data_IF_278942214310
#
_entry.id   IF_278942214310
#
_cell.length_a   1.000
_cell.length_b   1.000
_cell.length_c   1.000
_cell.angle_alpha   90.00
_cell.angle_beta   90.00
_cell.angle_gamma   90.00
#
_symmetry.space_group_name_H-M   'P 1'
#
loop_
_entity.id
_entity.type
_entity.pdbx_description
1 polymer ?
#
# COMPACT_ATOMS: atom_id res chain seq x y z
N UNK A 1 30.53 -13.68 -0.98
CA UNK A 1 29.89 -12.90 -1.99
C UNK A 1 28.78 -12.59 -1.51
N UNK A 2 28.74 -11.43 -1.40
CA UNK A 2 27.55 -10.69 -0.75
C UNK A 2 26.98 -10.15 -2.00
N UNK A 3 25.11 -11.06 -2.53
CA UNK A 3 24.43 -9.82 -3.59
C UNK A 3 24.08 -9.15 -3.46
N UNK A 4 24.24 -7.98 -3.82
CA UNK A 4 24.05 -6.64 -4.51
C UNK A 4 22.76 -6.14 -4.75
N UNK A 5 21.53 -7.68 -4.85
CA UNK A 5 19.93 -7.28 -5.27
C UNK A 5 19.47 -6.81 -4.49
N UNK A 6 18.94 -6.87 -2.95
CA UNK A 6 18.19 -7.00 -2.10
C UNK A 6 17.53 -5.46 -1.77
N UNK A 7 17.80 -4.66 -2.53
CA UNK A 7 16.78 -3.49 -1.97
C UNK A 7 15.53 -3.63 -2.46
N UNK A 8 14.97 -4.54 -1.28
CA UNK A 8 13.25 -4.75 -1.20
C UNK A 8 12.68 -3.73 -1.75
N UNK A 9 11.59 -3.70 -2.54
CA UNK A 9 10.61 -2.79 -3.11
C UNK A 9 9.71 -2.42 -1.23
N UNK A 10 9.29 -1.30 -1.30
CA UNK A 10 8.52 -0.96 0.25
C UNK A 10 6.99 -0.42 -0.62
N UNK A 11 5.88 -0.82 -0.01
CA UNK A 11 4.96 -0.91 -0.71
C UNK A 11 3.80 -0.13 0.23
N UNK A 12 2.94 0.85 -0.04
CA UNK A 12 1.95 1.96 0.89
C UNK A 12 0.60 1.08 1.18
N UNK A 13 0.50 -0.11 2.27
CA UNK A 13 -0.54 -0.98 2.08
C UNK A 13 -1.74 -0.30 2.91
N UNK A 14 -3.26 -0.67 2.16
CA UNK A 14 -4.36 0.42 2.81
C UNK A 14 -4.56 -1.42 3.75
N UNK A 15 -4.96 -1.05 5.34
CA UNK A 15 -4.73 -2.41 6.04
C UNK A 15 -6.10 -2.47 5.92
N UNK A 16 -7.14 -1.99 6.42
CA UNK A 16 -8.77 -2.28 6.52
C UNK A 16 -9.25 -2.38 4.67
N UNK A 17 -8.70 -1.54 3.48
CA UNK A 17 -9.29 -1.57 2.52
C UNK A 17 -11.15 -0.36 2.41
N UNK A 18 -10.91 0.10 3.51
CA UNK A 18 -11.96 1.50 3.68
C UNK A 18 -11.24 3.03 3.54
N UNK A 19 -11.93 3.19 2.68
CA UNK A 19 -11.39 5.17 2.69
C UNK A 19 -12.19 5.55 3.15
N UNK A 20 -11.99 7.16 4.11
CA UNK A 20 -10.07 6.60 4.65
C UNK A 20 -9.83 5.91 5.60
N UNK A 21 -9.17 5.49 5.77
CA UNK A 21 -8.44 4.58 6.33
C UNK A 21 -6.82 4.47 6.93
N UNK A 22 -6.59 3.55 7.65
CA UNK A 22 -4.98 3.35 8.03
C UNK A 22 -3.94 2.74 7.05
N UNK A 23 -3.00 3.56 6.90
CA UNK A 23 -1.64 3.26 5.85
C UNK A 23 -0.52 2.55 6.78
N UNK A 24 0.15 1.28 6.20
CA UNK A 24 1.14 1.00 6.57
C UNK A 24 2.08 0.71 5.36
N UNK A 25 3.54 1.20 5.59
CA UNK A 25 4.52 0.19 4.82
C UNK A 25 4.99 -0.68 5.03
N UNK A 26 4.80 -1.86 4.02
CA UNK A 26 5.17 -3.02 3.64
C UNK A 26 6.47 -3.57 3.13
N UNK A 27 6.98 -4.80 3.57
CA UNK A 27 8.25 -4.81 2.21
C UNK A 27 7.40 -5.36 1.13
N UNK A 28 7.55 -5.25 -0.07
CA UNK A 28 6.93 -5.92 -1.10
C UNK A 28 6.99 -7.35 -1.19
N UNK A 29 8.04 -7.95 -0.93
CA UNK A 29 8.16 -9.62 -0.25
C UNK A 29 7.04 -10.32 0.49
N UNK A 30 6.92 -9.62 1.54
CA UNK A 30 5.96 -9.88 2.53
C UNK A 30 4.84 -9.39 2.49
N UNK A 31 4.31 -8.54 1.46
CA UNK A 31 2.96 -8.40 0.68
C UNK A 31 2.60 -9.81 -0.04
N UNK A 32 3.19 -9.57 -0.88
CA UNK A 32 3.29 -11.45 -1.79
C UNK A 32 2.94 -12.85 -1.19
N UNK A 33 3.41 -12.37 0.03
CA UNK A 33 3.70 -13.95 0.67
C UNK A 33 2.56 -13.79 1.72
N UNK A 34 2.08 -13.06 1.98
CA UNK A 34 0.44 -12.62 2.69
C UNK A 34 -0.29 -11.97 2.06
N UNK A 35 -0.69 -12.49 0.54
CA UNK A 35 -1.27 -11.61 -0.01
C UNK A 35 -3.07 -11.86 0.38
N UNK A 36 -3.20 -13.38 0.74
CA UNK A 36 -4.43 -13.74 1.07
C UNK A 36 -4.79 -13.35 2.49
N UNK A 37 -3.88 -13.55 3.88
CA UNK A 37 -4.66 -12.15 4.90
C UNK A 37 -4.60 -10.79 4.96
N UNK A 38 -3.96 -10.06 3.80
CA UNK A 38 -4.09 -9.24 3.75
C UNK A 38 -5.39 -8.47 2.71
N UNK A 39 -5.87 -9.41 2.16
CA UNK A 39 -6.71 -9.01 0.92
C UNK A 39 -8.20 -10.13 1.06
N UNK A 40 -8.54 -10.70 2.24
CA UNK A 40 -9.59 -11.53 2.64
C UNK A 40 -10.85 -11.33 3.65
N UNK A 41 -10.04 -9.92 3.99
CA UNK A 41 -10.60 -9.29 5.31
C UNK A 41 -12.18 -8.72 4.41
N UNK A 42 -12.41 -7.97 3.36
CA UNK A 42 -13.85 -7.54 3.09
C UNK A 42 -14.02 -8.51 1.56
N UNK A 43 -15.32 -8.64 1.79
CA UNK A 43 -16.20 -9.33 0.55
C UNK A 43 -15.92 -8.73 -0.64
N UNK A 44 -16.03 -9.56 -1.64
CA UNK A 44 -16.00 -8.81 -3.12
C UNK A 44 -17.09 -7.84 -3.54
N UNK A 45 -16.71 -6.92 -3.86
CA UNK A 45 -17.51 -5.57 -4.28
C UNK A 45 -17.64 -4.70 -3.50
N UNK A 46 -17.14 -4.57 -1.84
CA UNK A 46 -17.30 -3.75 -0.64
C UNK A 46 -16.05 -2.66 -0.72
N UNK A 47 -15.08 -3.29 -1.98
CA UNK A 47 -13.47 -2.44 -2.02
C UNK A 47 -14.02 -0.99 -2.40
N UNK A 48 -12.75 0.20 -1.61
CA UNK A 48 -13.27 1.47 -1.72
C UNK A 48 -12.72 2.25 -2.93
N UNK A 49 -12.16 1.02 -3.55
CA UNK A 49 -12.19 1.03 -5.38
C UNK A 49 -12.82 0.60 -5.91
N UNK A 50 -13.92 0.58 -6.20
CA UNK A 50 -15.41 0.43 -6.67
C UNK A 50 -16.02 1.92 -6.44
N UNK A 51 -15.26 2.61 -5.56
CA UNK A 51 -16.09 4.09 -5.57
C UNK A 51 -14.93 4.93 -6.12
N UNK A 52 -15.35 5.80 -7.49
CA UNK A 52 -14.66 6.59 -8.22
C UNK A 52 -13.86 7.72 -7.29
N UNK A 53 -14.73 8.31 -6.24
CA UNK A 53 -14.56 9.46 -5.31
C UNK A 53 -13.45 9.05 -4.87
N UNK A 54 -13.77 7.94 -3.76
CA UNK A 54 -12.71 6.91 -3.00
C UNK A 54 -11.53 6.48 -3.05
N UNK A 55 -11.75 6.13 -4.49
CA UNK A 55 -10.52 6.03 -5.46
C UNK A 55 -9.60 6.78 -5.48
N UNK A 56 -9.86 8.08 -5.88
CA UNK A 56 -9.25 9.63 -5.86
C UNK A 56 -8.78 9.79 -5.14
N UNK A 57 -9.22 9.63 -3.78
CA UNK A 57 -8.96 10.24 -2.72
C UNK A 57 -7.55 9.73 -1.98
N UNK A 58 -7.81 8.60 -2.12
CA UNK A 58 -6.26 7.47 -2.01
C UNK A 58 -5.20 7.27 -3.10
N UNK A 59 -5.28 7.65 -4.40
CA UNK A 59 -5.00 7.56 -5.42
C UNK A 59 -4.04 9.13 -5.09
N UNK A 60 -4.42 10.01 -4.44
CA UNK A 60 -4.25 11.40 -4.01
C UNK A 60 -3.05 11.79 -3.00
N UNK A 61 -3.76 10.92 -2.03
CA UNK A 61 -3.26 10.92 -0.61
C UNK A 61 -1.60 10.04 -0.97
N UNK A 62 -1.43 8.77 -1.52
CA UNK A 62 -0.85 7.72 -1.94
C UNK A 62 0.91 8.87 -2.45
N UNK A 63 0.20 9.57 -3.69
CA UNK A 63 1.32 10.24 -4.58
C UNK A 63 2.14 11.49 -3.86
N UNK A 64 0.70 12.27 -2.62
CA UNK A 64 1.89 13.38 -1.65
C UNK A 64 2.66 12.59 -0.47
N UNK A 65 2.20 10.91 -0.09
CA UNK A 65 2.90 10.37 0.95
C UNK A 65 4.32 10.15 0.29
N UNK A 66 4.33 9.46 -1.16
CA UNK A 66 5.81 9.13 -1.63
C UNK A 66 6.66 10.47 -2.17
N UNK A 67 5.93 11.52 -2.41
CA UNK A 67 6.69 12.91 -2.11
C UNK A 67 7.30 13.18 -1.02
N UNK A 68 6.68 13.48 -0.37
CA UNK A 68 6.75 13.27 1.48
C UNK A 68 8.29 12.54 2.01
N UNK A 69 7.63 11.16 1.78
CA UNK A 69 8.57 10.21 2.22
C UNK A 69 10.09 10.16 1.54
N UNK A 70 10.14 10.88 0.27
CA UNK A 70 11.67 10.64 -0.06
C UNK A 70 12.33 11.74 0.34
N UNK A 71 11.84 12.90 1.01
CA UNK A 71 12.77 13.80 1.73
C UNK A 71 13.17 13.03 3.04
N UNK A 72 13.00 11.79 3.48
CA UNK A 72 13.42 11.06 4.78
C UNK A 72 15.13 10.81 4.43
N UNK A 73 15.23 10.50 2.96
CA UNK A 73 16.40 10.16 2.40
C UNK A 73 17.34 11.19 1.65
N UNK A 74 17.21 12.26 1.86
CA UNK A 74 17.96 13.27 1.79
C UNK A 74 18.57 13.72 2.91
#
# INVERSE_FOLDING_TARGET
>A
MLRLDQTEKINLHHIQRQEPGPMVEIVSSTHKKYHKPLHGLIEDGNSFRNNTSLQYQYEKFRKEYWKLRANDFK
#
